data_IF_608219017842
#
_entry.id   IF_608219017842
#
_cell.length_a   1.000
_cell.length_b   1.000
_cell.length_c   1.000
_cell.angle_alpha   90.00
_cell.angle_beta   90.00
_cell.angle_gamma   90.00
#
_symmetry.space_group_name_H-M   'P 1'
#
loop_
_entity.id
_entity.type
_entity.pdbx_description
1 polymer ?
#
# COMPACT_ATOMS: atom_id res chain seq x y z
N UNK A 1 -27.65 -42.58 61.96
CA UNK A 1 -26.29 -42.55 61.84
C UNK A 1 -26.20 -43.30 59.95
N UNK A 2 -26.51 -41.62 59.26
CA UNK A 2 -25.49 -41.67 57.75
C UNK A 2 -26.20 -40.49 56.98
N UNK A 3 -25.87 -39.57 56.59
CA UNK A 3 -25.79 -38.42 55.60
C UNK A 3 -25.41 -39.18 54.11
N UNK A 4 -26.33 -38.35 53.85
CA UNK A 4 -26.32 -38.68 52.16
C UNK A 4 -26.03 -37.03 51.66
N UNK A 5 -24.66 -36.84 51.67
CA UNK A 5 -24.56 -35.35 51.09
C UNK A 5 -25.00 -34.98 49.68
N UNK A 6 -26.17 -34.29 49.44
CA UNK A 6 -26.39 -34.07 48.21
C UNK A 6 -25.20 -32.94 47.55
N UNK A 7 -24.92 -33.41 46.60
CA UNK A 7 -24.18 -32.76 45.75
C UNK A 7 -24.38 -31.84 44.91
N UNK A 8 -24.64 -30.92 45.05
CA UNK A 8 -25.07 -29.64 44.00
C UNK A 8 -23.86 -29.57 43.13
N UNK A 9 -24.46 -30.07 41.73
CA UNK A 9 -23.57 -29.94 40.83
C UNK A 9 -23.77 -28.31 40.24
N UNK A 10 -22.85 -27.52 40.55
CA UNK A 10 -22.57 -26.34 40.15
C UNK A 10 -22.65 -26.31 38.25
N UNK A 11 -24.03 -26.57 37.51
CA UNK A 11 -23.80 -26.72 36.05
C UNK A 11 -22.50 -24.96 35.76
N UNK A 12 -20.99 -25.46 35.38
CA UNK A 12 -20.45 -24.45 34.57
C UNK A 12 -21.28 -23.95 33.69
N UNK A 13 -22.18 -22.70 33.80
CA UNK A 13 -22.60 -22.18 32.64
C UNK A 13 -21.60 -21.63 31.67
N UNK A 14 -21.33 -22.66 30.86
CA UNK A 14 -20.26 -22.27 29.80
C UNK A 14 -20.78 -21.22 28.62
N UNK A 15 -19.90 -19.97 29.59
CA UNK A 15 -20.28 -18.80 29.12
C UNK A 15 -20.40 -19.36 26.94
N UNK A 16 -21.10 -18.90 26.29
CA UNK A 16 -20.92 -19.40 24.90
C UNK A 16 -19.94 -18.22 24.48
N UNK A 17 -18.80 -18.85 24.02
CA UNK A 17 -17.80 -18.19 23.38
C UNK A 17 -18.53 -17.01 22.69
N UNK A 18 -18.70 -15.81 22.93
CA UNK A 18 -19.18 -14.69 22.05
C UNK A 18 -18.45 -14.89 20.61
N UNK A 19 -18.71 -15.25 19.59
CA UNK A 19 -17.82 -15.59 18.33
C UNK A 19 -16.99 -14.79 17.80
N UNK A 20 -15.82 -14.95 18.30
CA UNK A 20 -14.76 -14.39 17.94
C UNK A 20 -13.66 -14.92 16.44
N UNK A 21 -13.50 -14.50 15.51
CA UNK A 21 -13.06 -14.47 14.57
C UNK A 21 -11.65 -13.75 14.41
N UNK A 22 -10.69 -14.44 14.38
CA UNK A 22 -9.23 -14.07 14.30
C UNK A 22 -9.36 -13.17 13.29
N UNK A 23 -8.66 -11.73 13.39
CA UNK A 23 -8.39 -11.06 12.86
C UNK A 23 -7.27 -10.26 12.37
N UNK A 24 -7.01 -9.91 11.42
CA UNK A 24 -5.54 -9.20 10.98
C UNK A 24 -6.17 -7.62 10.26
N UNK A 25 -5.42 -6.94 10.88
CA UNK A 25 -5.43 -5.08 10.38
C UNK A 25 -3.73 -5.21 9.78
N UNK A 26 -3.60 -5.43 8.11
CA UNK A 26 -2.72 -5.25 7.59
C UNK A 26 -2.00 -4.06 7.28
N UNK A 27 -0.32 -3.75 7.15
CA UNK A 27 0.16 -2.86 7.14
C UNK A 27 0.68 -2.51 5.59
N UNK A 28 1.06 -1.24 5.48
CA UNK A 28 1.77 -1.39 4.03
C UNK A 28 3.06 -1.80 4.44
N UNK A 29 4.18 -1.97 5.71
CA UNK A 29 5.13 -2.50 5.82
C UNK A 29 4.99 -3.95 5.76
N UNK A 30 3.99 -4.85 4.86
CA UNK A 30 3.93 -6.24 5.39
C UNK A 30 3.57 -6.97 6.75
N UNK A 31 3.57 -5.85 7.70
CA UNK A 31 3.21 -6.27 9.15
C UNK A 31 1.45 -6.19 9.07
N UNK A 32 1.33 -7.38 9.87
CA UNK A 32 -0.24 -7.58 10.82
C UNK A 32 -0.42 -7.28 11.87
N UNK A 33 -1.41 -6.60 12.78
CA UNK A 33 -1.95 -6.23 13.81
C UNK A 33 -3.11 -7.34 14.14
N UNK A 34 -2.26 -8.65 14.61
CA UNK A 34 -3.30 -9.77 15.19
C UNK A 34 -4.71 -8.75 16.22
N UNK A 35 -5.46 -9.51 15.90
CA UNK A 35 -6.70 -8.78 16.52
C UNK A 35 -7.81 -10.02 17.37
N UNK A 36 -8.05 -10.16 18.72
CA UNK A 36 -9.19 -10.77 18.97
C UNK A 36 -10.69 -9.99 19.24
N UNK A 37 -11.22 -9.59 19.03
CA UNK A 37 -12.64 -8.69 18.88
C UNK A 37 -13.79 -9.94 19.10
N UNK A 38 -14.33 -9.61 20.64
CA UNK A 38 -15.60 -10.35 21.24
C UNK A 38 -16.57 -10.03 19.78
N UNK A 39 -17.54 -10.22 19.36
CA UNK A 39 -18.81 -10.35 18.30
C UNK A 39 -17.86 -9.66 16.86
N UNK A 40 -16.64 -10.22 16.43
CA UNK A 40 -15.86 -10.04 15.76
C UNK A 40 -16.44 -9.52 14.10
N UNK A 41 -17.97 -10.44 14.19
CA UNK A 41 -19.11 -10.16 13.01
C UNK A 41 -19.75 -8.54 12.70
N UNK A 42 -19.80 -8.38 14.15
CA UNK A 42 -20.62 -7.36 14.17
C UNK A 42 -19.56 -6.08 14.59
N UNK A 43 -18.41 -5.85 14.70
CA UNK A 43 -17.48 -5.11 14.87
C UNK A 43 -17.11 -3.77 13.74
N UNK A 44 -17.83 -2.76 14.52
CA UNK A 44 -18.28 -1.80 13.40
C UNK A 44 -16.52 -1.19 12.93
N UNK A 45 -16.39 -0.75 11.43
CA UNK A 45 -15.10 -0.25 11.41
C UNK A 45 -13.94 0.77 12.40
N UNK A 46 -14.39 1.58 12.92
CA UNK A 46 -14.59 2.58 13.70
C UNK A 46 -13.30 2.16 15.08
N UNK A 47 -14.25 1.00 15.35
CA UNK A 47 -14.12 0.13 17.08
C UNK A 47 -12.63 -0.58 16.72
N UNK A 48 -12.84 -1.12 15.78
CA UNK A 48 -11.46 -1.77 14.88
C UNK A 48 -10.13 -1.41 14.55
N UNK A 49 -10.76 -0.04 14.06
CA UNK A 49 -9.42 0.92 13.82
C UNK A 49 -8.84 1.45 14.93
N UNK A 50 -9.85 1.76 15.82
CA UNK A 50 -9.35 2.09 17.29
C UNK A 50 -8.56 1.32 18.32
N UNK A 51 -8.38 -0.34 18.22
CA UNK A 51 -8.10 -1.10 18.70
C UNK A 51 -7.08 -1.61 17.73
N UNK A 52 -6.72 -1.47 16.35
CA UNK A 52 -5.56 -1.67 15.70
C UNK A 52 -4.32 -0.49 16.06
N UNK A 53 -5.12 0.82 16.15
CA UNK A 53 -4.02 2.10 15.96
C UNK A 53 -3.41 1.59 17.43
N UNK A 54 -4.30 1.15 18.47
CA UNK A 54 -4.04 1.08 20.09
C UNK A 54 -3.29 0.09 20.21
N UNK A 55 -2.96 -0.93 19.96
CA UNK A 55 -1.82 -2.21 19.93
C UNK A 55 -0.15 -1.62 20.18
N UNK A 56 -0.02 -1.77 21.27
CA UNK A 56 1.42 -0.83 21.76
C UNK A 56 3.08 -1.09 20.87
N UNK A 57 2.83 -2.19 20.35
CA UNK A 57 3.69 -2.58 19.22
C UNK A 57 3.80 -1.60 18.11
N UNK A 58 2.67 -1.35 17.58
CA UNK A 58 2.58 0.23 16.90
C UNK A 58 3.52 1.40 17.58
N UNK A 59 3.39 1.48 18.91
CA UNK A 59 4.24 2.59 19.30
C UNK A 59 3.85 3.68 18.79
N UNK A 60 2.30 4.34 18.49
CA UNK A 60 1.71 5.64 18.10
C UNK A 60 1.32 6.36 19.37
N UNK A 61 2.13 7.60 19.46
CA UNK A 61 1.69 8.31 20.76
C UNK A 61 0.37 9.03 21.13
N UNK A 62 -0.09 9.28 19.48
CA UNK A 62 -1.26 10.17 19.20
C UNK A 62 -2.20 9.20 18.71
N UNK A 63 -2.92 8.65 19.66
CA UNK A 63 -3.76 7.60 18.57
C UNK A 63 -4.72 8.30 18.01
N UNK A 64 -5.35 9.46 18.75
CA UNK A 64 -6.31 10.21 18.38
C UNK A 64 -6.04 11.19 16.96
N UNK A 65 -4.59 11.69 16.62
CA UNK A 65 -4.44 12.01 15.32
C UNK A 65 -3.99 10.90 14.48
N UNK A 66 -3.84 9.81 14.85
CA UNK A 66 -3.58 8.75 13.96
C UNK A 66 -5.27 8.34 13.27
N UNK A 67 -6.37 8.15 14.11
CA UNK A 67 -7.56 7.79 13.95
C UNK A 67 -8.13 8.73 12.67
N UNK A 68 -7.66 9.82 12.76
CA UNK A 68 -8.01 10.71 11.89
C UNK A 68 -7.55 10.91 10.21
N UNK A 69 -6.03 10.64 10.54
CA UNK A 69 -5.08 10.44 9.29
C UNK A 69 -5.27 9.33 8.69
N UNK A 70 -5.50 8.21 9.29
CA UNK A 70 -5.82 6.49 8.66
C UNK A 70 -7.45 5.92 8.53
N UNK A 71 -7.40 5.54 7.65
CA UNK A 71 -8.77 4.49 7.74
C UNK A 71 -8.48 3.01 7.52
N UNK A 72 -9.40 2.34 8.11
CA UNK A 72 -9.34 1.02 7.26
C UNK A 72 -9.96 0.73 5.88
N UNK A 73 -9.31 -0.01 5.28
CA UNK A 73 -9.73 -0.44 3.73
C UNK A 73 -9.84 -1.95 3.75
N UNK A 74 -10.88 -2.05 3.04
CA UNK A 74 -10.66 -3.80 1.83
C UNK A 74 -10.51 -3.71 1.14
N UNK A 75 -9.23 -4.57 0.31
CA UNK A 75 -8.20 -4.25 -0.68
C UNK A 75 -7.96 -5.89 -1.06
N UNK A 76 -8.39 -5.77 -2.25
CA UNK A 76 -7.36 -7.12 -3.18
C UNK A 76 -7.19 -6.32 -4.45
N UNK A 77 -6.34 -7.54 -5.75
CA UNK A 77 -5.59 -7.15 -6.58
C UNK A 77 -6.87 -6.48 -7.56
N UNK A 78 -7.49 -6.36 -7.36
CA UNK A 78 -8.89 -5.75 -8.42
C UNK A 78 -9.65 -5.14 -8.04
N UNK A 79 -9.73 -4.70 -6.62
CA UNK A 79 -10.38 -3.36 -5.60
C UNK A 79 -10.00 -3.08 -4.77
N UNK A 80 -10.15 -1.40 -4.13
CA UNK A 80 -9.86 -0.96 -3.27
C UNK A 80 -11.19 0.03 -2.69
N UNK A 81 -11.44 -0.85 -1.79
CA UNK A 81 -12.67 0.13 -0.56
C UNK A 81 -12.36 1.13 0.73
N UNK A 82 -12.50 1.93 0.62
CA UNK A 82 -12.70 3.00 2.41
C UNK A 82 -13.36 2.44 2.70
N UNK A 83 -13.47 1.97 4.00
CA UNK A 83 -14.34 1.11 4.79
C UNK A 83 -15.13 2.69 5.37
N UNK A 84 -16.51 3.03 5.51
CA UNK A 84 -16.92 4.26 6.75
C UNK A 84 -17.19 3.30 8.37
N UNK A 85 -16.82 4.38 8.82
CA UNK A 85 -16.83 4.16 10.57
C UNK A 85 -17.80 2.94 11.26
N UNK A 86 -19.01 3.09 10.66
CA UNK A 86 -20.37 2.43 11.01
C UNK A 86 -20.22 0.84 9.70
N UNK A 87 -19.53 1.03 9.06
CA UNK A 87 -19.15 -0.19 8.41
C UNK A 87 -19.44 -1.48 9.12
N UNK A 88 -18.73 -3.18 8.90
CA UNK A 88 -18.72 -4.06 9.54
C UNK A 88 -18.10 -4.63 8.78
N UNK A 89 -16.15 -4.57 9.17
CA UNK A 89 -15.35 -5.30 7.86
C UNK A 89 -15.97 -6.35 7.29
N UNK A 90 -16.53 -7.50 8.05
CA UNK A 90 -16.84 -8.90 8.00
C UNK A 90 -17.65 -9.42 7.10
N UNK A 91 -19.17 -8.24 7.31
CA UNK A 91 -19.97 -8.16 6.35
C UNK A 91 -19.49 -7.63 5.14
N UNK A 92 -18.07 -6.73 4.90
CA UNK A 92 -18.54 -6.56 3.94
C UNK A 92 -17.39 -7.81 2.89
N UNK A 93 -16.65 -8.29 3.95
CA UNK A 93 -15.46 -9.56 3.13
C UNK A 93 -16.66 -10.39 2.73
N UNK A 94 -17.69 -10.57 3.18
CA UNK A 94 -19.23 -11.61 2.55
C UNK A 94 -19.63 -11.21 1.62
N UNK A 95 -19.63 -9.65 1.12
CA UNK A 95 -20.36 -9.33 0.73
C UNK A 95 -19.25 -9.08 -0.51
N UNK A 96 -18.15 -9.71 -0.77
CA UNK A 96 -17.10 -9.46 -1.74
C UNK A 96 -17.19 -9.62 -2.66
N UNK A 97 -17.29 -11.00 -3.21
CA UNK A 97 -17.76 -11.25 -4.42
C UNK A 97 -18.99 -10.46 -5.45
N UNK A 98 -19.98 -10.15 -4.53
CA UNK A 98 -21.13 -9.41 -5.34
C UNK A 98 -20.25 -7.67 -5.58
N UNK A 99 -19.33 -6.99 -4.86
CA UNK A 99 -19.00 -6.19 -4.99
C UNK A 99 -17.64 -5.90 -6.54
N UNK A 100 -16.94 -6.88 -6.47
CA UNK A 100 -16.11 -7.71 -7.60
C UNK A 100 -17.08 -7.23 -8.95
N UNK A 101 -18.18 -8.02 -8.91
CA UNK A 101 -19.32 -8.28 -10.01
C UNK A 101 -19.79 -6.69 -10.33
N UNK A 102 -20.06 -5.82 -9.51
CA UNK A 102 -20.57 -4.85 -9.51
C UNK A 102 -19.52 -3.39 -10.49
N UNK A 103 -17.78 -3.28 -9.17
CA UNK A 103 -17.08 -2.94 -9.13
C UNK A 103 -15.96 -2.72 -9.69
N UNK A 104 -15.41 -4.17 -9.91
CA UNK A 104 -14.41 -4.18 -10.74
C UNK A 104 -14.46 -4.96 -12.43
N UNK A 105 -13.38 -4.75 -13.18
CA UNK A 105 -12.56 -5.17 -14.71
C UNK A 105 -12.22 -6.41 -14.25
N UNK A 106 -11.84 -6.88 -12.93
CA UNK A 106 -11.22 -8.53 -13.68
C UNK A 106 -12.32 -8.91 -14.46
N UNK A 107 -11.70 -10.31 -14.79
CA UNK A 107 -12.33 -11.63 -15.50
C UNK A 107 -13.34 -12.72 -14.76
N UNK A 108 -13.67 -13.43 -14.74
CA UNK A 108 -14.70 -14.24 -14.15
C UNK A 108 -13.54 -15.15 -12.99
N UNK A 109 -12.22 -15.60 -13.69
CA UNK A 109 -11.73 -16.61 -12.64
C UNK A 109 -10.95 -15.53 -11.92
N UNK A 110 -10.47 -14.07 -12.34
CA UNK A 110 -9.88 -13.32 -11.63
C UNK A 110 -10.83 -12.60 -10.58
N UNK A 111 -12.25 -12.66 -10.67
CA UNK A 111 -13.28 -12.89 -9.70
C UNK A 111 -13.13 -13.79 -8.54
N UNK A 112 -13.40 -14.93 -8.96
CA UNK A 112 -13.80 -16.34 -8.40
C UNK A 112 -12.20 -16.72 -7.32
N UNK A 113 -11.19 -16.41 -7.79
CA UNK A 113 -10.16 -16.43 -6.97
C UNK A 113 -9.92 -15.28 -5.71
N UNK A 114 -10.36 -14.29 -5.95
CA UNK A 114 -9.97 -12.87 -5.13
C UNK A 114 -10.04 -13.08 -4.07
N UNK A 115 -9.44 -12.52 -3.34
CA UNK A 115 -9.58 -12.32 -2.12
C UNK A 115 -8.86 -11.32 -1.26
N UNK A 116 -10.60 -10.15 -0.58
CA UNK A 116 -9.68 -9.19 0.30
C UNK A 116 -9.20 -9.34 1.28
N UNK A 117 -8.17 -8.32 1.61
CA UNK A 117 -7.63 -8.11 3.24
C UNK A 117 -8.11 -6.26 3.29
N UNK A 118 -7.90 -6.49 4.98
CA UNK A 118 -8.13 -5.68 5.66
C UNK A 118 -6.82 -4.72 6.19
N UNK A 119 -6.59 -3.45 5.16
CA UNK A 119 -5.76 -2.63 5.09
C UNK A 119 -5.44 -1.34 6.16
N UNK A 120 -4.96 -0.77 7.15
CA UNK A 120 -4.35 0.29 7.05
C UNK A 120 -4.18 1.48 6.38
N UNK A 121 -5.08 1.98 6.12
CA UNK A 121 -3.96 2.84 5.03
C UNK A 121 -4.61 4.38 5.32
N UNK A 122 -3.93 5.40 4.55
CA UNK A 122 -4.49 7.24 4.70
C UNK A 122 -5.86 7.17 3.90
N UNK A 123 -6.79 8.14 4.86
CA UNK A 123 -7.57 8.47 4.95
C UNK A 123 -7.90 8.85 3.57
N UNK A 124 -8.57 8.91 2.52
CA UNK A 124 -9.02 9.66 1.85
C UNK A 124 -9.61 10.78 1.86
N UNK A 125 -10.20 11.33 2.85
CA UNK A 125 -10.69 12.35 3.20
C UNK A 125 -9.76 13.80 3.94
N UNK A 126 -8.47 12.67 4.69
CA UNK A 126 -7.38 13.72 5.43
C UNK A 126 -6.90 14.45 4.53
N UNK A 127 -7.02 16.14 4.59
CA UNK A 127 -6.55 16.92 4.37
C UNK A 127 -4.53 16.73 4.04
N UNK A 128 -4.17 17.00 2.84
CA UNK A 128 -2.90 17.25 2.65
C UNK A 128 -2.29 18.34 2.92
N UNK A 129 -3.13 19.02 3.48
CA UNK A 129 -2.13 20.32 3.94
C UNK A 129 -2.07 20.11 5.60
N UNK A 130 -3.03 19.28 6.37
CA UNK A 130 -2.75 19.10 7.80
C UNK A 130 -1.72 18.05 7.61
N UNK A 131 -1.75 17.07 6.88
CA UNK A 131 -0.55 16.03 6.61
C UNK A 131 0.99 16.25 6.87
N UNK A 132 1.52 17.98 5.78
CA UNK A 132 2.33 18.16 5.80
C UNK A 132 3.05 18.83 7.26
N UNK A 133 1.91 18.73 8.18
CA UNK A 133 2.37 19.75 9.39
C UNK A 133 2.47 18.70 10.53
N UNK A 134 2.34 17.14 10.06
CA UNK A 134 2.69 16.10 11.30
C UNK A 134 3.88 16.43 11.67
N UNK A 135 4.41 15.74 13.03
CA UNK A 135 5.52 16.09 13.45
C UNK A 135 5.70 14.37 14.26
N UNK A 136 4.75 13.67 14.19
CA UNK A 136 4.86 12.55 14.50
C UNK A 136 5.93 11.37 14.17
N UNK A 137 6.62 10.40 14.63
CA UNK A 137 7.83 10.07 13.91
C UNK A 137 6.74 8.54 13.55
N UNK A 138 5.82 7.57 14.12
CA UNK A 138 5.60 6.49 13.46
C UNK A 138 4.21 6.47 12.75
N UNK A 139 3.36 7.59 13.03
CA UNK A 139 2.20 8.46 11.72
C UNK A 139 3.28 8.62 10.25
N UNK A 140 4.05 9.35 10.30
CA UNK A 140 4.92 9.63 9.37
C UNK A 140 5.35 8.35 8.97
N UNK A 141 6.02 7.47 9.38
CA UNK A 141 6.80 6.16 9.02
C UNK A 141 5.64 5.76 8.32
N UNK A 142 4.15 5.37 8.67
CA UNK A 142 3.16 4.96 8.03
C UNK A 142 2.93 5.22 7.23
N UNK A 143 2.45 6.51 6.69
CA UNK A 143 2.36 6.96 5.60
C UNK A 143 3.67 7.01 4.68
N UNK A 144 4.83 6.68 5.33
CA UNK A 144 5.98 6.45 4.11
C UNK A 144 6.02 5.30 3.62
N UNK A 145 5.72 4.12 4.19
CA UNK A 145 5.47 2.94 3.92
C UNK A 145 4.53 3.01 2.44
N UNK A 146 3.19 3.46 2.78
CA UNK A 146 2.36 3.68 2.00
C UNK A 146 2.60 4.16 0.48
N UNK A 147 3.26 5.48 0.70
CA UNK A 147 3.98 6.55 -0.58
C UNK A 147 4.86 5.39 -0.97
N UNK A 148 5.78 4.89 -0.70
CA UNK A 148 6.49 4.40 -0.93
C UNK A 148 5.99 2.83 -1.45
N UNK A 149 5.02 2.27 -1.42
CA UNK A 149 3.89 0.99 -1.82
C UNK A 149 3.67 1.71 -3.29
N UNK A 150 2.60 2.49 -3.10
CA UNK A 150 2.34 3.42 -4.55
C UNK A 150 3.82 4.14 -5.72
N UNK A 151 5.15 4.26 -5.03
CA UNK A 151 5.82 4.70 -5.83
C UNK A 151 6.27 2.72 -6.35
N UNK A 152 6.40 2.09 -6.17
CA UNK A 152 6.99 1.03 -6.49
C UNK A 152 5.67 0.22 -7.73
N UNK A 153 4.55 0.24 -6.85
CA UNK A 153 3.89 -0.23 -7.59
C UNK A 153 3.33 0.66 -9.03
N UNK A 154 4.09 1.48 -9.26
CA UNK A 154 3.98 2.68 -10.46
C UNK A 154 2.51 3.37 -10.11
N UNK A 155 1.36 3.36 -9.13
CA UNK A 155 0.72 4.31 -9.11
C UNK A 155 1.28 5.77 -9.05
N UNK A 156 1.85 6.02 -8.28
CA UNK A 156 3.08 7.80 -8.58
C UNK A 156 3.90 7.62 -9.67
N UNK A 157 3.44 8.30 -10.74
CA UNK A 157 3.96 7.95 -12.22
C UNK A 157 5.32 9.38 -12.09
N UNK A 158 6.13 9.51 -12.55
CA UNK A 158 7.51 10.40 -12.32
C UNK A 158 8.40 10.11 -13.67
N UNK A 159 9.58 11.24 -14.10
CA UNK A 159 10.22 11.18 -14.45
C UNK A 159 11.67 9.89 -13.57
N UNK A 160 12.46 9.05 -14.55
CA UNK A 160 12.87 8.15 -14.13
C UNK A 160 14.43 8.39 -13.16
N UNK A 161 14.40 10.14 -13.11
CA UNK A 161 15.48 10.70 -12.32
C UNK A 161 14.68 10.88 -10.96
N UNK A 162 13.74 11.28 -11.09
CA UNK A 162 13.20 10.99 -9.68
C UNK A 162 12.77 9.67 -8.95
N UNK A 163 12.44 8.89 -9.69
CA UNK A 163 12.80 7.52 -9.18
C UNK A 163 13.91 6.48 -8.24
N UNK A 164 15.06 7.43 -9.23
CA UNK A 164 16.37 7.24 -8.53
C UNK A 164 16.30 7.77 -7.73
N UNK A 165 16.56 9.03 -7.30
CA UNK A 165 16.50 9.41 -5.96
C UNK A 165 15.65 8.80 -5.08
N UNK A 166 14.55 8.55 -5.13
CA UNK A 166 13.82 8.23 -4.27
C UNK A 166 13.99 6.89 -3.90
N UNK A 167 14.86 5.73 -4.52
CA UNK A 167 15.13 4.62 -4.54
C UNK A 167 16.33 5.00 -3.86
N UNK A 168 17.10 5.47 -4.18
CA UNK A 168 18.61 6.03 -3.13
C UNK A 168 18.17 6.81 -1.57
N UNK A 169 16.98 7.48 -1.61
CA UNK A 169 16.80 7.61 0.13
C UNK A 169 16.16 6.47 0.66
N UNK A 170 15.38 5.54 -0.33
CA UNK A 170 15.25 4.22 0.59
C UNK A 170 16.14 3.09 0.75
N UNK A 171 16.93 2.90 -0.30
CA UNK A 171 18.10 2.43 -0.06
C UNK A 171 18.62 2.18 1.39
N UNK A 172 19.14 3.67 1.30
CA UNK A 172 19.62 4.73 2.58
C UNK A 172 19.02 4.47 3.62
N UNK A 173 17.28 4.39 3.87
CA UNK A 173 16.67 3.69 4.95
C UNK A 173 16.51 2.60 5.36
N UNK A 174 16.87 1.30 4.82
CA UNK A 174 16.97 0.03 4.30
C UNK A 174 18.32 -0.34 4.78
N UNK A 175 19.23 0.06 3.98
CA UNK A 175 20.82 -0.53 4.08
C UNK A 175 21.23 0.40 5.34
N UNK A 176 20.94 1.30 5.64
CA UNK A 176 22.21 2.59 6.56
C UNK A 176 22.98 3.20 5.40
N UNK A 177 23.80 3.81 5.75
CA UNK A 177 24.84 4.32 5.38
C UNK A 177 25.71 3.74 3.85
N UNK A 178 26.19 4.45 3.07
CA UNK A 178 26.89 3.38 2.12
C UNK A 178 27.96 3.04 2.21
N UNK A 179 28.54 1.34 2.33
CA UNK A 179 29.45 0.96 2.50
C UNK A 179 29.81 0.06 0.65
N UNK A 180 31.07 0.15 0.82
CA UNK A 180 31.57 -0.35 -0.76
C UNK A 180 31.75 -1.66 -0.80
N UNK A 181 31.65 -2.29 0.15
CA UNK A 181 31.87 -3.87 0.46
C UNK A 181 30.59 -4.60 0.16
N UNK A 182 29.65 -3.87 0.86
CA UNK A 182 27.88 -4.27 0.75
C UNK A 182 27.23 -4.14 -0.34
N UNK A 183 27.10 -2.48 -0.34
CA UNK A 183 26.07 -2.39 -2.04
C UNK A 183 26.92 -1.95 -2.75
N UNK A 184 27.24 -2.74 -3.45
CA UNK A 184 27.95 -3.11 -4.61
C UNK A 184 26.80 -3.17 -5.75
N UNK A 185 27.45 -3.10 -6.99
CA UNK A 185 26.48 -2.87 -8.36
C UNK A 185 25.95 -4.24 -8.35
N UNK A 186 26.43 -5.14 -8.01
CA UNK A 186 25.86 -6.66 -8.22
C UNK A 186 24.44 -6.60 -7.33
N UNK A 187 24.95 -6.13 -5.90
CA UNK A 187 24.25 -6.33 -4.84
C UNK A 187 22.82 -5.68 -5.06
N UNK A 188 22.97 -4.00 -5.75
CA UNK A 188 21.84 -3.48 -6.26
C UNK A 188 21.02 -4.23 -7.35
N UNK A 189 22.10 -4.92 -8.83
CA UNK A 189 21.10 -5.60 -9.23
C UNK A 189 20.25 -6.65 -9.13
N UNK A 190 20.47 -7.17 -7.96
CA UNK A 190 19.61 -8.51 -7.78
C UNK A 190 18.27 -7.92 -6.65
N UNK A 191 18.33 -6.51 -6.29
CA UNK A 191 17.56 -5.77 -5.08
C UNK A 191 16.36 -5.05 -5.82
N UNK A 192 16.89 -4.50 -7.24
CA UNK A 192 16.68 -2.78 -8.23
C UNK A 192 15.28 -2.81 -7.64
N UNK A 193 14.01 -4.14 -7.59
CA UNK A 193 12.98 -4.10 -7.65
C UNK A 193 12.46 -3.73 -5.65
N UNK A 194 13.06 -3.88 -4.74
CA UNK A 194 13.16 -3.51 -3.87
C UNK A 194 13.33 -1.81 -3.79
N UNK A 195 13.44 -0.96 -4.62
CA UNK A 195 14.05 0.64 -4.39
C UNK A 195 13.78 1.08 -5.74
N UNK A 196 13.01 0.52 -7.02
CA UNK A 196 12.57 1.02 -8.23
C UNK A 196 11.24 0.48 -8.60
N UNK A 197 10.53 1.15 -9.10
CA UNK A 197 9.41 0.57 -9.89
C UNK A 197 9.90 -0.05 -10.82
N UNK A 198 8.83 -0.92 -11.33
CA UNK A 198 9.14 -2.09 -12.36
C UNK A 198 9.75 -1.99 -13.71
N UNK A 199 8.91 -0.27 -14.17
CA UNK A 199 9.66 0.51 -15.33
C UNK A 199 10.70 1.12 -15.12
N UNK A 200 11.19 1.30 -13.95
CA UNK A 200 12.44 1.93 -14.12
C UNK A 200 13.81 1.13 -13.69
N UNK A 201 13.09 0.41 -12.90
CA UNK A 201 14.04 -1.17 -12.81
C UNK A 201 14.08 -1.85 -14.23
N UNK A 202 15.38 -1.85 -15.37
CA UNK A 202 15.67 -2.74 -16.36
C UNK A 202 15.92 -4.35 -16.33
N UNK A 203 14.88 -4.76 -16.63
CA UNK A 203 14.95 -6.40 -16.74
C UNK A 203 16.18 -6.94 -17.26
N UNK A 204 16.84 -7.74 -17.19
CA UNK A 204 18.06 -8.90 -17.11
C UNK A 204 18.10 -8.78 -18.74
N UNK A 205 17.31 -8.54 -19.13
CA UNK A 205 17.20 -8.95 -21.08
C UNK A 205 18.22 -8.46 -22.00
N UNK A 206 19.40 -7.70 -21.69
CA UNK A 206 19.84 -6.66 -22.46
C UNK A 206 21.35 -6.64 -21.48
N UNK A 207 21.54 -7.57 -20.85
CA UNK A 207 22.79 -7.39 -20.05
C UNK A 207 24.28 -8.40 -20.43
N UNK A 208 23.47 -8.61 -21.60
CA UNK A 208 24.82 -9.15 -22.41
C UNK A 208 25.43 -7.84 -23.61
N UNK A 209 24.55 -6.81 -23.55
CA UNK A 209 25.70 -5.45 -24.22
C UNK A 209 26.29 -4.98 -23.76
N UNK A 210 27.65 -4.70 -23.95
CA UNK A 210 28.47 -3.61 -23.37
C UNK A 210 28.42 -2.58 -22.75
N UNK A 211 27.62 -1.65 -24.01
CA UNK A 211 27.58 -0.48 -23.97
C UNK A 211 26.59 0.27 -22.43
N UNK A 212 25.92 -1.08 -22.13
CA UNK A 212 24.83 -0.46 -21.11
C UNK A 212 25.29 -0.53 -19.77
N UNK A 213 26.65 -0.40 -19.37
CA UNK A 213 26.67 -0.48 -17.79
C UNK A 213 27.06 0.65 -17.37
N UNK A 214 27.55 1.83 -17.94
CA UNK A 214 27.82 3.26 -17.25
C UNK A 214 26.21 4.14 -16.84
N UNK A 215 25.32 3.71 -17.71
CA UNK A 215 23.89 4.31 -17.49
C UNK A 215 23.06 3.12 -16.88
N UNK A 216 23.58 2.24 -16.50
CA UNK A 216 22.13 0.93 -16.31
C UNK A 216 21.47 1.39 -14.69
N UNK A 217 20.62 1.16 -14.30
CA UNK A 217 19.62 1.27 -13.28
C UNK A 217 19.97 0.99 -12.10
N UNK A 218 21.06 0.24 -11.90
CA UNK A 218 21.65 -0.68 -10.66
C UNK A 218 22.80 0.89 -10.25
N UNK A 219 23.39 1.80 -11.25
CA UNK A 219 24.68 2.12 -11.02
C UNK A 219 23.90 3.51 -10.97
N UNK A 220 23.00 4.01 -11.61
CA UNK A 220 22.08 5.30 -11.13
C UNK A 220 21.50 5.31 -9.77
N UNK A 221 21.25 4.04 -9.25
CA UNK A 221 20.74 3.50 -7.92
C UNK A 221 22.02 4.19 -6.84
N UNK A 222 22.74 3.44 -7.30
CA UNK A 222 24.24 3.33 -6.55
C UNK A 222 24.53 4.93 -6.39
N UNK A 223 24.51 5.86 -7.01
CA UNK A 223 24.83 6.97 -6.95
C UNK A 223 24.26 7.95 -6.54
N UNK A 224 23.05 7.58 -6.31
CA UNK A 224 22.06 8.18 -5.78
C UNK A 224 22.15 7.64 -3.91
N UNK A 225 22.51 6.47 -3.99
CA UNK A 225 22.95 6.02 -2.36
C UNK A 225 23.79 6.71 -1.90
N UNK A 226 24.99 6.92 -2.61
CA UNK A 226 26.28 7.95 -2.25
C UNK A 226 26.02 8.99 -2.03
N UNK A 227 25.34 9.97 -2.61
CA UNK A 227 24.88 10.93 -2.55
C UNK A 227 23.77 11.01 -1.20
N UNK A 228 23.46 10.38 -0.67
CA UNK A 228 22.36 10.63 0.45
C UNK A 228 23.42 10.60 1.80
N UNK A 229 23.46 11.94 2.28
CA UNK A 229 24.11 12.33 3.84
C UNK A 229 24.27 11.00 5.14
N UNK A 230 25.82 10.80 5.11
CA UNK A 230 26.23 9.63 5.68
C UNK A 230 25.31 9.80 7.29
N UNK A 231 25.00 11.62 7.70
CA UNK A 231 24.35 12.11 9.38
C UNK A 231 23.35 12.26 9.29
N UNK A 232 21.91 11.58 7.58
CA UNK A 232 20.90 12.25 7.60
C UNK A 232 20.25 10.85 8.41
N UNK A 233 19.09 11.70 9.11
CA UNK A 233 18.50 10.18 10.10
C UNK A 233 17.24 9.76 9.24
N UNK A 234 16.46 8.84 9.87
CA UNK A 234 15.76 7.54 9.21
C UNK A 234 14.29 8.57 9.10
N UNK A 235 13.95 9.34 9.98
CA UNK A 235 13.04 11.00 10.04
C UNK A 235 12.94 11.50 9.12
N UNK A 236 14.11 11.89 9.07
CA UNK A 236 14.66 12.96 7.78
C UNK A 236 14.56 12.52 6.70
N UNK A 237 15.15 11.57 6.16
CA UNK A 237 15.09 10.51 5.14
C UNK A 237 13.13 10.58 4.28
N UNK A 238 12.42 9.70 5.73
CA UNK A 238 10.82 9.51 5.51
C UNK A 238 10.53 10.81 5.00
N UNK A 239 10.16 12.26 5.82
CA UNK A 239 10.37 13.08 5.69
C UNK A 239 10.58 13.73 4.26
N UNK A 240 11.40 13.64 3.87
CA UNK A 240 12.05 14.17 2.50
C UNK A 240 11.40 13.51 1.48
N UNK A 241 11.56 12.06 1.61
CA UNK A 241 10.36 10.83 0.55
C UNK A 241 8.83 11.46 0.50
N UNK A 242 8.38 11.47 1.84
CA UNK A 242 6.96 12.20 1.81
C UNK A 242 6.91 13.51 1.06
N UNK A 243 7.59 14.60 0.83
CA UNK A 243 7.76 15.81 0.89
C UNK A 243 7.89 16.27 -0.72
N UNK A 244 8.37 15.13 -1.61
CA UNK A 244 8.47 14.92 -2.87
C UNK A 244 7.06 13.97 -3.30
N UNK A 245 6.59 13.41 -2.72
CA UNK A 245 5.08 12.83 -3.36
C UNK A 245 4.13 13.59 -2.38
N UNK A 246 4.05 14.56 -1.65
CA UNK A 246 3.22 15.57 -1.75
C UNK A 246 2.81 16.28 -2.56
N UNK A 247 4.18 16.59 -3.13
CA UNK A 247 4.00 17.75 -4.65
C UNK A 247 3.14 16.74 -5.30
N UNK A 248 3.11 15.62 -5.87
CA UNK A 248 2.43 14.85 -6.77
C UNK A 248 0.77 15.16 -7.19
N UNK A 249 -0.02 15.61 -8.08
CA UNK A 249 -1.42 15.92 -8.39
C UNK A 249 -2.12 14.49 -7.83
N UNK A 250 -1.72 13.09 -7.86
CA UNK A 250 -2.56 11.82 -7.58
C UNK A 250 -2.30 11.69 -6.12
N UNK A 251 -1.10 12.30 -5.75
CA UNK A 251 -0.92 12.04 -3.85
C UNK A 251 -2.31 11.97 -3.10
N UNK A 252 -2.42 10.43 -2.42
CA UNK A 252 -3.35 10.40 -1.51
C UNK A 252 -4.37 9.82 -2.26
N UNK A 253 -4.30 9.90 -3.49
CA UNK A 253 -5.52 9.19 -4.35
C UNK A 253 -6.29 7.98 -4.40
N UNK A 254 -7.45 7.52 -4.12
CA UNK A 254 -8.00 6.43 -4.53
C UNK A 254 -8.08 5.79 -5.77
N UNK A 255 -7.47 4.99 -6.22
CA UNK A 255 -6.64 4.22 -7.54
C UNK A 255 -7.92 3.21 -7.77
N UNK A 256 -8.35 3.31 -9.05
CA UNK A 256 -9.31 2.21 -9.67
C UNK A 256 -9.31 1.84 -11.39
N UNK A 257 -9.87 0.85 -11.58
CA UNK A 257 -9.04 0.24 -13.05
C UNK A 257 -10.38 0.76 -14.33
N UNK A 258 -9.88 1.20 -14.86
CA UNK A 258 -10.77 1.46 -16.44
C UNK A 258 -9.95 1.42 -17.42
N UNK A 259 -11.16 1.64 -18.21
CA UNK A 259 -10.96 1.44 -19.75
C UNK A 259 -11.05 3.09 -20.70
N UNK A 260 -10.55 3.03 -21.61
CA UNK A 260 -10.73 4.00 -22.56
C UNK A 260 -10.56 3.60 -23.71
N UNK A 261 -11.86 3.62 -24.45
CA UNK A 261 -11.90 3.86 -26.35
C UNK A 261 -11.11 4.95 -26.79
N UNK A 262 -9.90 4.41 -27.38
CA UNK A 262 -9.38 5.85 -28.53
C UNK A 262 -10.28 5.81 -29.85
N UNK A 263 -10.41 6.97 -30.23
CA UNK A 263 -10.81 7.77 -31.57
C UNK A 263 -10.12 7.08 -32.60
N UNK A 264 -10.41 5.89 -33.70
CA UNK A 264 -9.88 5.75 -34.41
C UNK A 264 -10.27 6.96 -35.77
N UNK A 265 -8.97 7.32 -36.28
CA UNK A 265 -9.00 7.81 -37.53
C UNK A 265 -8.52 7.54 -38.91
N UNK A 266 -9.25 6.87 -40.20
CA UNK A 266 -8.69 6.26 -40.98
C UNK A 266 -9.19 4.70 -41.15
N UNK A 267 -8.69 4.03 -42.57
CA UNK A 267 -8.59 2.70 -42.70
C UNK A 267 -8.48 2.01 -41.66
N UNK A 268 -8.12 2.25 -40.69
CA UNK A 268 -7.50 1.27 -39.50
C UNK A 268 -8.57 0.72 -38.26
N UNK A 269 -9.42 1.53 -38.86
CA UNK A 269 -10.72 1.47 -38.19
C UNK A 269 -11.10 -0.18 -37.91
N UNK A 270 -11.02 -0.86 -39.34
CA UNK A 270 -11.36 -2.27 -39.88
C UNK A 270 -10.54 -3.38 -39.29
N UNK A 271 -9.03 -3.07 -37.90
CA UNK A 271 -8.27 -4.17 -37.90
C UNK A 271 -8.34 -4.40 -36.64
N UNK A 272 -8.21 -3.05 -35.51
CA UNK A 272 -7.89 -3.50 -34.20
C UNK A 272 -9.00 -2.78 -33.57
N UNK A 273 -9.77 -2.72 -32.74
CA UNK A 273 -10.35 -1.87 -31.21
C UNK A 273 -9.43 -2.61 -29.83
N UNK A 274 -8.22 -1.83 -29.95
CA UNK A 274 -7.97 -2.62 -27.86
C UNK A 274 -8.25 -1.44 -26.99
N UNK A 275 -9.32 -1.51 -26.50
CA UNK A 275 -9.48 -0.68 -25.07
C UNK A 275 -8.17 -0.36 -24.91
N UNK A 276 -7.63 0.78 -24.26
CA UNK A 276 -6.36 0.68 -23.52
C UNK A 276 -6.98 0.61 -21.72
N UNK A 277 -6.47 0.03 -21.07
CA UNK A 277 -6.58 -0.29 -19.68
C UNK A 277 -6.12 1.09 -19.34
N UNK A 278 -6.29 1.86 -18.66
CA UNK A 278 -6.12 2.83 -17.52
C UNK A 278 -6.48 2.54 -15.67
N UNK A 279 -5.47 3.09 -15.02
CA UNK A 279 -5.85 3.19 -13.53
C UNK A 279 -6.22 4.66 -13.72
N UNK A 280 -7.23 4.95 -12.96
CA UNK A 280 -8.32 6.21 -12.53
C UNK A 280 -7.97 6.83 -10.93
N UNK A 281 -7.47 8.09 -11.20
CA UNK A 281 -6.66 7.97 -9.56
C UNK A 281 -7.56 9.24 -9.12
N UNK A 282 -8.63 9.52 -8.16
CA UNK A 282 -9.36 10.41 -7.58
C UNK A 282 -9.04 11.09 -6.06
N UNK A 283 -8.91 12.05 -6.13
CA UNK A 283 -8.19 12.67 -4.76
C UNK A 283 -9.51 14.26 -4.51
N UNK A 284 -8.67 14.90 -3.76
CA UNK A 284 -9.57 16.57 -3.14
C UNK A 284 -9.26 17.17 -4.58
N UNK A 285 -8.05 17.32 -5.01
CA UNK A 285 -7.77 17.83 -6.27
C UNK A 285 -8.35 17.87 -7.63
N UNK A 286 -9.00 16.02 -8.10
CA UNK A 286 -9.82 15.76 -9.18
C UNK A 286 -9.26 15.01 -9.59
N UNK A 287 -9.41 14.18 -10.97
CA UNK A 287 -9.59 12.67 -11.51
C UNK A 287 -8.28 12.89 -12.23
N UNK A 288 -7.54 11.72 -12.47
CA UNK A 288 -6.17 11.75 -12.91
C UNK A 288 -6.42 10.25 -13.90
N UNK A 289 -6.37 10.40 -15.39
CA UNK A 289 -6.30 8.97 -15.99
C UNK A 289 -4.49 8.86 -16.14
N UNK A 290 -4.18 7.61 -16.27
CA UNK A 290 -2.87 6.99 -16.34
C UNK A 290 -2.83 5.80 -16.95
N UNK A 291 -1.89 5.84 -18.16
CA UNK A 291 -1.63 4.57 -18.31
C UNK A 291 -0.18 3.96 -17.47
N UNK A 292 -0.91 2.46 -17.50
CA UNK A 292 0.24 1.61 -17.01
C UNK A 292 1.28 1.32 -17.70
N UNK A 293 1.16 1.59 -18.90
CA UNK A 293 2.21 1.19 -20.01
C UNK A 293 2.91 2.42 -20.78
N UNK A 294 2.74 2.98 -21.02
CA UNK A 294 3.36 3.94 -20.79
C UNK A 294 4.96 4.80 -19.60
N UNK A 295 4.53 4.28 -18.61
CA UNK A 295 5.25 3.99 -17.97
C UNK A 295 6.69 2.90 -18.42
N UNK A 296 6.30 1.91 -18.94
CA UNK A 296 7.01 1.26 -19.43
C UNK A 296 7.73 1.29 -20.83
N UNK A 297 7.14 2.32 -21.41
CA UNK A 297 7.92 2.23 -23.08
C UNK A 297 7.94 4.00 -23.71
N UNK A 298 8.91 4.57 -23.39
CA UNK A 298 9.95 5.12 -24.70
C UNK A 298 11.16 5.68 -24.08
N UNK A 299 12.26 4.91 -24.73
CA UNK A 299 12.90 5.52 -25.93
C UNK A 299 13.89 4.72 -26.02
#
# INVERSE_FOLDING_TARGET
MNNINGSTSTSLIQRPLQNVIPTCVYLMSRIAVHMEIEGTSQCPTQVMLAAALGCEELGIANKLLAQSIFGLWMTSGLLDIQLKSHHRPYAVRVAWQSLLDKFSSGNSIEKKFDDPMIMLKRNVFFSKRDEEKIKDQRILELLYEEAKYNVLSGRYVMESSHAFMLGGIQARIELGPYNSHTHTIGFLRENQLRFLPQHVARSMSWAWLPVSRKNSAEVKLLEQLKRVPSTATTKKLMRKYLEFCWALPFYGAVFFHGQMEQPVRGLMSLVSHKDVRVLIAVNERGIFIIDPLECLTYR
#
